data_IF_465913950808
#
_entry.id   IF_465913950808
#
_cell.length_a   1.000
_cell.length_b   1.000
_cell.length_c   1.000
_cell.angle_alpha   90.00
_cell.angle_beta   90.00
_cell.angle_gamma   90.00
#
_symmetry.space_group_name_H-M   'P 1'
#
loop_
_entity.id
_entity.type
_entity.pdbx_description
1 polymer ?
#
# COMPACT_ATOMS: atom_id res chain seq x y z
N UNK A 1 -6.72 0.04 14.67
CA UNK A 1 -5.87 0.04 13.89
C UNK A 1 -6.26 0.76 12.30
N UNK A 2 -5.83 1.93 11.61
CA UNK A 2 -6.80 2.47 10.59
C UNK A 2 -6.89 1.76 9.36
N UNK A 3 -8.24 1.76 8.53
CA UNK A 3 -8.64 1.01 7.69
C UNK A 3 -7.76 1.39 6.29
N UNK A 4 -7.17 1.99 6.46
CA UNK A 4 -5.82 2.35 5.26
C UNK A 4 -4.44 2.02 5.40
N UNK A 5 -4.45 1.14 6.51
CA UNK A 5 -3.50 0.27 6.83
C UNK A 5 -2.75 -0.59 6.02
N UNK A 6 -1.05 -0.55 5.86
CA UNK A 6 -0.88 -1.42 4.52
C UNK A 6 -1.39 -3.14 4.83
N UNK A 7 -1.66 -3.76 5.89
CA UNK A 7 -1.91 -4.84 6.14
C UNK A 7 -3.37 -5.19 6.33
N UNK A 8 -4.26 -3.75 6.84
CA UNK A 8 -5.62 -4.08 6.11
C UNK A 8 -6.51 -3.76 4.85
N UNK A 9 -5.36 -3.21 3.84
CA UNK A 9 -5.67 -2.87 3.01
C UNK A 9 -5.57 -4.26 1.99
N UNK A 10 -3.71 -4.69 1.84
CA UNK A 10 -3.29 -6.09 1.28
C UNK A 10 -4.19 -7.60 2.01
N UNK A 11 -5.39 -7.38 3.02
CA UNK A 11 -6.00 -8.26 4.03
C UNK A 11 -6.88 -7.96 4.67
N UNK A 12 -7.69 -7.77 4.03
CA UNK A 12 -9.19 -7.14 5.10
C UNK A 12 -9.63 -7.82 5.98
N UNK A 13 -9.69 -9.42 6.11
CA UNK A 13 -9.66 -9.99 6.91
C UNK A 13 -11.49 -10.22 7.28
N UNK A 14 -11.91 -10.16 8.80
CA UNK A 14 -13.06 -9.59 9.14
C UNK A 14 -13.73 -8.02 8.66
N UNK A 15 -13.33 -7.70 7.76
CA UNK A 15 -13.83 -6.17 6.78
C UNK A 15 -14.52 -6.44 5.91
N UNK A 16 -14.34 -8.30 5.06
CA UNK A 16 -14.70 -9.06 4.31
C UNK A 16 -15.34 -10.04 4.68
N UNK A 17 -16.21 -10.74 4.14
CA UNK A 17 -16.45 -11.86 4.48
C UNK A 17 -16.38 -13.04 3.17
N UNK A 18 -16.47 -13.85 3.19
CA UNK A 18 -16.03 -15.06 2.38
C UNK A 18 -17.49 -15.43 1.58
N UNK A 19 -17.38 -15.26 0.58
CA UNK A 19 -16.47 -15.73 -1.14
C UNK A 19 -15.61 -14.65 -1.00
N UNK A 20 -15.87 -13.35 -0.61
CA UNK A 20 -14.76 -12.21 -1.47
C UNK A 20 -13.80 -11.84 -1.08
N UNK A 21 -12.98 -12.96 -0.07
CA UNK A 21 -11.45 -13.08 0.59
C UNK A 21 -10.59 -13.82 -0.04
N UNK A 22 -11.24 -15.18 -0.24
CA UNK A 22 -10.76 -16.24 -0.17
C UNK A 22 -9.96 -16.13 -2.23
N UNK A 23 -10.61 -15.71 -3.30
CA UNK A 23 -9.26 -15.58 -4.65
C UNK A 23 -8.43 -14.18 -3.90
N UNK A 24 -8.31 -13.54 -3.64
CA UNK A 24 -7.47 -12.41 -3.07
C UNK A 24 -6.05 -12.80 -2.43
N UNK A 25 -6.00 -13.65 -2.00
CA UNK A 25 -4.77 -14.33 -1.10
C UNK A 25 -3.65 -14.74 -2.38
N UNK A 26 -2.36 -13.75 -1.57
CA UNK A 26 -1.10 -14.26 -2.34
C UNK A 26 -0.14 -14.66 -1.39
N UNK A 27 1.08 -15.45 -1.78
CA UNK A 27 2.19 -16.06 -0.91
C UNK A 27 3.40 -15.06 -1.46
N UNK A 28 3.65 -14.32 -0.40
CA UNK A 28 4.90 -13.34 -0.49
C UNK A 28 6.34 -14.19 -0.35
N UNK A 29 7.28 -13.64 -1.37
CA UNK A 29 8.33 -14.06 -1.14
C UNK A 29 9.44 -12.90 -1.70
N UNK A 30 9.39 -12.08 -1.01
CA UNK A 30 10.21 -11.26 -1.51
C UNK A 30 11.66 -11.19 -0.28
N UNK A 31 12.61 -10.05 -1.07
CA UNK A 31 13.83 -10.05 -0.45
C UNK A 31 14.18 -8.54 -0.30
N UNK A 32 14.62 -8.14 0.70
CA UNK A 32 15.36 -5.93 0.80
C UNK A 32 16.38 -6.77 -0.37
N UNK A 33 17.23 -5.06 -0.77
CA UNK A 33 17.87 -5.24 -1.41
C UNK A 33 18.50 -4.04 -1.40
N UNK A 34 20.09 -3.63 -1.55
CA UNK A 34 20.66 -2.05 -1.17
C UNK A 34 21.17 -2.14 0.12
N UNK A 35 22.30 -1.41 0.53
CA UNK A 35 22.81 -0.91 1.36
C UNK A 35 21.86 -0.72 2.48
N UNK A 36 22.37 -0.80 3.60
CA UNK A 36 21.50 0.13 5.12
C UNK A 36 21.91 1.47 4.68
N UNK A 37 21.07 2.42 5.32
CA UNK A 37 20.93 3.71 5.21
C UNK A 37 22.21 4.42 6.11
N UNK A 38 22.81 5.46 5.19
CA UNK A 38 24.35 5.79 5.22
C UNK A 38 23.68 7.02 6.56
N UNK A 39 25.31 7.51 7.44
CA UNK A 39 24.82 8.30 8.44
C UNK A 39 24.41 9.53 7.87
N UNK A 40 25.41 10.00 6.58
CA UNK A 40 25.15 11.28 5.42
C UNK A 40 23.62 11.42 5.22
N UNK A 41 23.00 10.23 4.63
CA UNK A 41 21.52 9.90 3.84
C UNK A 41 20.70 10.30 5.61
N UNK A 42 20.83 9.91 6.19
CA UNK A 42 20.02 10.07 7.67
C UNK A 42 20.08 11.69 8.10
N UNK A 43 21.31 12.09 8.24
CA UNK A 43 21.50 13.29 8.55
C UNK A 43 20.55 14.61 7.30
N UNK A 44 21.05 14.07 6.15
CA UNK A 44 20.37 14.67 5.20
C UNK A 44 18.59 14.63 4.52
N UNK A 45 18.32 14.00 5.54
CA UNK A 45 16.99 13.25 5.34
C UNK A 45 16.60 12.62 3.92
N UNK A 46 17.16 12.52 3.32
CA UNK A 46 17.17 12.28 1.66
C UNK A 46 18.10 11.06 1.36
N UNK A 47 17.81 10.01 0.42
CA UNK A 47 18.09 8.84 0.07
C UNK A 47 19.19 9.35 -0.84
N UNK A 48 20.07 8.78 -1.08
CA UNK A 48 21.17 8.73 -1.78
C UNK A 48 21.46 7.57 -2.36
N UNK A 49 21.48 6.46 -2.02
CA UNK A 49 21.66 5.14 -2.93
C UNK A 49 20.43 4.24 -2.67
N UNK A 50 20.30 3.39 -3.92
CA UNK A 50 19.19 2.48 -4.12
C UNK A 50 19.15 1.35 -2.91
N UNK A 51 17.78 1.34 -2.71
CA UNK A 51 17.55 0.54 -1.97
C UNK A 51 16.06 -0.09 -1.75
N UNK A 52 15.55 -1.13 -1.40
CA UNK A 52 13.97 -1.23 -1.68
C UNK A 52 13.83 -2.33 -1.13
N UNK A 53 13.05 -3.41 -1.93
CA UNK A 53 12.03 -4.62 -1.59
C UNK A 53 12.43 -5.17 -3.11
N UNK A 54 12.80 -6.57 -3.20
CA UNK A 54 11.88 -7.27 -4.69
C UNK A 54 11.18 -8.18 -4.46
N UNK A 55 10.31 -7.58 -4.62
CA UNK A 55 8.71 -7.94 -4.37
C UNK A 55 8.35 -9.58 -5.66
N UNK A 56 8.50 -10.43 -4.86
CA UNK A 56 7.45 -11.66 -5.38
C UNK A 56 6.81 -12.11 -4.83
N UNK A 57 5.26 -12.54 -5.71
CA UNK A 57 4.13 -13.38 -4.93
C UNK A 57 3.80 -13.72 -6.37
N UNK A 58 2.95 -15.22 -5.39
CA UNK A 58 2.94 -16.12 -6.17
C UNK A 58 0.87 -16.50 -5.86
N UNK A 59 0.10 -16.55 -6.84
CA UNK A 59 -1.02 -16.97 -6.84
C UNK A 59 -1.50 -17.73 -8.13
N UNK A 60 -3.00 -18.74 -8.39
CA UNK A 60 -3.23 -19.24 -9.16
C UNK A 60 -3.97 -18.09 -10.40
N UNK A 61 -4.11 -17.15 -10.35
CA UNK A 61 -4.97 -15.47 -11.09
C UNK A 61 -4.21 -14.70 -10.84
N UNK A 62 -3.47 -13.74 -11.98
CA UNK A 62 -3.12 -12.73 -11.36
C UNK A 62 -3.97 -11.55 -11.15
N UNK A 63 -5.13 -11.49 -11.98
CA UNK A 63 -6.26 -10.51 -12.19
C UNK A 63 -7.19 -10.62 -10.33
N UNK A 64 -6.89 -11.89 -10.00
CA UNK A 64 -7.50 -11.86 -8.67
C UNK A 64 -6.56 -11.53 -7.74
N UNK A 65 -5.66 -11.89 -7.57
CA UNK A 65 -4.04 -11.56 -6.55
C UNK A 65 -3.61 -10.34 -6.47
N UNK A 66 -2.32 -10.32 -7.19
CA UNK A 66 -1.62 -8.58 -7.29
C UNK A 66 -2.23 -7.68 -7.70
N UNK A 67 -2.92 -8.06 -9.23
CA UNK A 67 -3.80 -7.19 -9.21
C UNK A 67 -4.83 -6.64 -8.78
N UNK A 68 -5.49 -7.05 -8.38
CA UNK A 68 -6.45 -7.00 -7.79
C UNK A 68 -6.26 -6.38 -6.65
N UNK A 69 -5.76 -6.48 -5.49
CA UNK A 69 -5.00 -5.69 -4.65
C UNK A 69 -4.58 -4.90 -4.60
N UNK A 70 -3.81 -4.12 -5.66
CA UNK A 70 -3.29 -3.15 -5.84
C UNK A 70 -4.18 -2.05 -6.63
N UNK A 71 -4.97 -2.40 -7.57
CA UNK A 71 -5.67 -1.75 -8.14
C UNK A 71 -7.13 -1.19 -7.70
N UNK A 72 -7.83 -2.39 -6.86
CA UNK A 72 -8.92 -2.30 -6.10
C UNK A 72 -8.71 -1.98 -4.49
N UNK A 73 -7.85 -2.29 -4.08
CA UNK A 73 -7.69 -2.26 -2.19
C UNK A 73 -6.33 -0.69 -2.34
N UNK A 74 -5.24 -1.36 -2.48
CA UNK A 74 -4.25 -0.23 -2.17
C UNK A 74 -4.65 1.28 -2.98
N UNK A 75 -4.81 1.49 -4.29
CA UNK A 75 -5.33 2.65 -4.46
C UNK A 75 -6.48 3.56 -4.54
N UNK A 76 -7.38 2.73 -4.18
CA UNK A 76 -8.72 2.66 -4.11
C UNK A 76 -9.12 3.91 -3.04
N UNK A 77 -9.15 5.08 -2.34
CA UNK A 77 -9.34 5.54 -1.29
C UNK A 77 -10.56 5.03 -0.91
N UNK A 78 -12.11 4.53 -1.74
CA UNK A 78 -12.88 4.36 -0.90
C UNK A 78 -13.01 2.83 -0.15
N UNK A 79 -12.29 2.32 -0.67
CA UNK A 79 -11.94 0.82 -0.16
C UNK A 79 -11.38 0.92 1.61
N UNK A 80 -12.01 0.61 2.35
CA UNK A 80 -12.52 -0.70 3.00
C UNK A 80 -14.27 0.10 2.41
N UNK A 81 -14.84 -0.27 1.79
CA UNK A 81 -16.30 0.70 1.17
C UNK A 81 -17.30 0.73 2.42
N UNK A 82 -18.05 2.25 2.16
CA UNK A 82 -18.31 2.88 3.64
C UNK A 82 -17.65 2.62 5.28
N UNK A 83 -16.57 2.61 5.30
CA UNK A 83 -16.22 1.80 6.88
C UNK A 83 -14.96 2.66 6.66
N UNK A 84 -14.77 4.13 7.03
CA UNK A 84 -15.81 4.69 7.39
C UNK A 84 -16.72 5.59 6.20
N UNK A 85 -17.70 6.10 6.33
CA UNK A 85 -18.43 6.33 5.37
C UNK A 85 -17.90 7.85 4.87
N UNK A 86 -17.14 8.53 6.07
CA UNK A 86 -16.91 9.45 5.86
C UNK A 86 -15.96 10.05 6.69
N UNK A 87 -14.91 10.46 6.94
CA UNK A 87 -14.23 10.67 5.43
C UNK A 87 -13.84 9.32 5.29
N UNK A 88 -13.72 8.67 3.54
CA UNK A 88 -13.57 7.63 2.96
C UNK A 88 -11.63 7.41 4.00
N UNK A 89 -11.63 5.98 3.76
CA UNK A 89 -10.15 5.45 4.50
C UNK A 89 -8.85 6.23 3.64
N UNK A 90 -8.78 6.55 2.29
CA UNK A 90 -7.82 7.06 1.53
C UNK A 90 -6.84 5.83 1.21
N UNK A 91 -5.51 6.02 0.97
CA UNK A 91 -4.67 5.45 0.00
C UNK A 91 -3.92 4.16 0.72
N UNK A 92 -3.48 3.24 0.35
CA UNK A 92 -2.26 2.57 1.14
C UNK A 92 -1.26 3.52 1.18
N UNK A 93 -0.89 4.20 2.25
CA UNK A 93 0.60 4.79 2.83
C UNK A 93 1.68 4.41 2.14
N UNK A 94 2.04 2.98 2.00
CA UNK A 94 3.05 2.35 1.78
C UNK A 94 3.00 2.18 0.26
N UNK A 95 2.11 1.58 -0.23
CA UNK A 95 2.07 0.79 -1.98
C UNK A 95 0.75 1.65 -2.60
N UNK A 96 -0.04 2.51 -1.93
CA UNK A 96 -1.01 2.99 -2.85
C UNK A 96 -0.59 4.24 -3.55
N UNK A 97 -1.04 4.12 -5.00
CA UNK A 97 -0.56 4.80 -6.27
C UNK A 97 -1.59 5.51 -6.92
N UNK A 98 -1.60 6.46 -7.59
CA UNK A 98 -2.32 7.33 -7.86
C UNK A 98 -1.67 7.81 -9.21
N UNK A 99 -2.84 7.66 -10.30
CA UNK A 99 -2.56 8.06 -12.15
C UNK A 99 -2.28 9.36 -12.17
N UNK A 100 -1.18 10.00 -12.73
CA UNK A 100 -0.93 11.45 -12.55
C UNK A 100 -0.67 12.18 -11.44
N UNK A 101 0.57 11.37 -10.48
CA UNK A 101 0.49 12.02 -9.52
C UNK A 101 -0.32 12.90 -8.48
N UNK A 102 -1.08 12.74 -8.40
CA UNK A 102 -2.58 13.24 -7.78
C UNK A 102 -2.09 12.83 -6.07
N UNK A 103 -2.08 14.10 -5.10
CA UNK A 103 -2.33 13.95 -3.93
C UNK A 103 -2.83 12.86 -3.24
N UNK A 104 -1.66 11.88 -2.49
CA UNK A 104 -2.21 10.98 -1.83
C UNK A 104 -2.53 11.19 -0.30
N UNK A 105 -3.73 10.52 0.06
CA UNK A 105 -3.82 11.03 1.56
C UNK A 105 -4.54 9.57 2.44
N UNK A 106 -4.98 9.74 3.68
CA UNK A 106 -5.13 8.62 5.07
C UNK A 106 -5.79 9.59 5.96
N UNK A 107 -6.79 8.56 6.12
CA UNK A 107 -7.53 9.08 7.30
C UNK A 107 -7.59 8.05 8.54
N UNK A 108 -7.82 8.13 9.97
CA UNK A 108 -7.69 7.34 10.87
C UNK A 108 -6.16 7.09 11.59
N UNK A 109 -5.36 7.86 10.68
CA UNK A 109 -4.12 7.43 11.26
C UNK A 109 -4.06 8.78 12.91
N UNK A 110 -4.53 9.15 13.49
CA UNK A 110 -4.51 9.76 14.93
C UNK A 110 -5.79 9.38 15.58
N UNK A 111 -5.68 8.99 16.61
CA UNK A 111 -6.76 8.01 17.99
C UNK A 111 -7.24 9.87 18.02
N UNK A 112 -6.86 10.83 18.15
CA UNK A 112 -7.42 11.88 18.94
C UNK A 112 -8.32 12.68 17.89
N UNK A 113 -7.83 12.61 16.60
CA UNK A 113 -8.27 13.28 15.27
C UNK A 113 -8.12 12.29 14.22
N UNK A 114 -9.13 10.99 14.26
CA UNK A 114 -9.49 10.10 13.22
C UNK A 114 -10.17 10.62 12.21
N UNK A 115 -10.60 11.66 11.81
CA UNK A 115 -11.06 12.58 10.88
C UNK A 115 -10.39 13.58 9.84
N UNK A 116 -9.33 13.63 10.51
CA UNK A 116 -8.30 14.12 9.84
C UNK A 116 -6.95 13.86 8.59
N UNK A 117 -7.31 14.57 7.27
CA UNK A 117 -6.57 13.15 6.54
C UNK A 117 -5.13 13.90 6.72
N UNK A 118 -4.48 12.87 7.09
CA UNK A 118 -2.77 13.12 6.57
C UNK A 118 -2.05 13.22 5.10
N UNK A 119 -1.64 14.12 5.04
CA UNK A 119 -0.82 14.54 3.22
C UNK A 119 -0.24 13.15 3.40
N UNK A 120 0.56 12.73 2.11
CA UNK A 120 1.22 11.09 2.21
C UNK A 120 2.77 12.14 1.51
N UNK A 121 2.17 13.12 0.96
CA UNK A 121 3.56 13.73 0.56
C UNK A 121 4.07 13.31 -1.00
N UNK A 122 4.92 13.68 -1.52
CA UNK A 122 5.56 13.40 -2.65
C UNK A 122 6.99 13.65 -2.82
N UNK A 123 7.78 13.13 -3.30
CA UNK A 123 8.00 11.58 -4.04
C UNK A 123 6.90 10.67 -3.03
N UNK A 124 6.63 9.09 -3.81
CA UNK A 124 5.99 8.15 -3.02
C UNK A 124 6.88 7.77 -2.14
N UNK A 125 6.90 6.85 -1.33
CA UNK A 125 7.92 6.38 0.02
C UNK A 125 8.22 4.84 -0.87
N UNK A 126 7.94 4.33 -1.84
CA UNK A 126 7.94 3.33 -2.51
C UNK A 126 8.18 3.59 -4.16
N UNK A 127 8.62 3.47 -4.88
CA UNK A 127 8.82 3.58 -6.27
C UNK A 127 9.21 2.68 -6.89
N UNK A 128 8.15 2.13 -7.95
CA UNK A 128 7.84 1.38 -8.63
C UNK A 128 9.22 1.20 -9.49
N UNK A 129 10.57 0.51 -10.04
CA UNK A 129 11.43 0.51 -11.01
C UNK A 129 11.12 -0.44 -11.98
N UNK A 130 9.80 -0.98 -12.09
CA UNK A 130 10.03 -2.14 -12.93
C UNK A 130 9.59 -3.45 -12.66
N UNK A 131 8.97 -4.51 -13.21
CA UNK A 131 8.54 -5.81 -12.99
C UNK A 131 7.87 -6.57 -14.46
N UNK A 132 7.62 -7.87 -13.79
CA UNK A 132 7.23 -8.95 -15.05
C UNK A 132 6.56 -9.70 -14.30
N UNK A 133 5.66 -10.56 -15.06
CA UNK A 133 4.42 -11.61 -15.13
C UNK A 133 5.38 -12.76 -15.59
N UNK A 134 5.37 -13.89 -14.49
CA UNK A 134 6.20 -15.18 -15.15
C UNK A 134 5.37 -16.44 -14.75
N UNK A 135 5.13 -17.57 -14.88
CA UNK A 135 4.38 -18.69 -15.01
C UNK A 135 5.39 -19.69 -14.52
#
# INVERSE_FOLDING_TARGET
CPFAAHIRKTNPRSDLEEPDLAPHRIIRRGIPYGPEVSYEENLARKTQQDRGLLFVCYQSNLDDGFHFIQNRWANNEGFIFNKPAEPNPGHDPIIGQTADAKPRNMAGWSINYPKDRLDLGNPEWVLSNGGEYFF
#
